data_IF_826906673185
#
_entry.id   IF_826906673185
#
_cell.length_a   1.000
_cell.length_b   1.000
_cell.length_c   1.000
_cell.angle_alpha   90.00
_cell.angle_beta   90.00
_cell.angle_gamma   90.00
#
_symmetry.space_group_name_H-M   'P 1'
#
loop_
_entity.id
_entity.type
_entity.pdbx_description
1 polymer ?
#
# COMPACT_ATOMS: atom_id res chain seq x y z
N UNK A 1 -67.91 -17.44 53.60
CA UNK A 1 -69.55 -17.71 53.19
C UNK A 1 -68.75 -19.01 52.40
N UNK A 2 -68.55 -19.78 52.32
CA UNK A 2 -69.34 -20.61 51.69
C UNK A 2 -68.99 -21.05 50.25
N UNK A 3 -67.76 -22.17 50.48
CA UNK A 3 -68.13 -23.50 50.06
C UNK A 3 -68.87 -23.95 48.71
N UNK A 4 -68.27 -24.51 47.63
CA UNK A 4 -68.15 -26.42 47.89
C UNK A 4 -67.21 -26.43 46.88
N UNK A 5 -66.66 -27.69 46.96
CA UNK A 5 -66.09 -28.82 46.11
C UNK A 5 -66.97 -29.34 45.32
N UNK A 6 -66.30 -30.19 43.90
CA UNK A 6 -66.67 -31.41 44.37
C UNK A 6 -65.96 -32.01 43.10
N UNK A 7 -65.69 -33.62 43.38
CA UNK A 7 -64.80 -34.50 42.42
C UNK A 7 -65.42 -35.13 41.77
N UNK A 8 -64.92 -35.59 41.19
CA UNK A 8 -65.52 -37.40 40.41
C UNK A 8 -64.87 -36.92 38.84
N UNK A 9 -64.26 -37.65 37.89
CA UNK A 9 -63.10 -39.63 38.70
C UNK A 9 -63.81 -40.00 36.97
N UNK A 10 -62.48 -40.72 36.69
CA UNK A 10 -62.59 -41.86 35.62
C UNK A 10 -61.80 -41.85 34.30
N UNK A 11 -61.08 -42.58 34.48
CA UNK A 11 -60.99 -44.00 33.50
C UNK A 11 -60.06 -43.48 32.36
N UNK A 12 -58.98 -44.05 32.68
CA UNK A 12 -58.41 -45.01 31.54
C UNK A 12 -59.12 -45.74 30.18
N UNK A 13 -57.92 -45.00 29.08
CA UNK A 13 -57.72 -46.20 28.15
C UNK A 13 -56.40 -45.95 27.45
N UNK A 14 -55.72 -47.14 27.05
CA UNK A 14 -53.98 -46.95 26.61
C UNK A 14 -54.44 -47.05 24.98
N UNK A 15 -53.71 -45.84 24.52
CA UNK A 15 -53.53 -46.42 23.31
C UNK A 15 -52.22 -46.39 22.17
N UNK A 16 -51.46 -47.85 22.50
CA UNK A 16 -50.09 -47.28 21.75
C UNK A 16 -49.93 -47.05 20.41
N UNK A 17 -49.71 -45.64 19.92
CA UNK A 17 -49.62 -45.75 18.71
C UNK A 17 -47.85 -45.98 18.12
N UNK A 18 -47.71 -46.89 17.50
CA UNK A 18 -46.34 -46.34 16.75
C UNK A 18 -46.48 -45.91 15.49
N UNK A 19 -45.65 -44.76 15.81
CA UNK A 19 -45.57 -44.17 14.05
C UNK A 19 -43.92 -43.76 13.97
N UNK A 20 -43.66 -45.11 12.79
CA UNK A 20 -42.35 -45.33 12.27
C UNK A 20 -41.90 -43.98 11.06
N UNK A 21 -41.47 -43.12 11.13
CA UNK A 21 -40.43 -42.76 10.03
C UNK A 21 -40.89 -41.11 9.97
N UNK A 22 -40.11 -40.13 9.98
CA UNK A 22 -39.51 -39.32 9.29
C UNK A 22 -37.74 -39.13 9.63
N UNK A 23 -37.54 -39.78 8.49
CA UNK A 23 -35.84 -38.91 7.89
C UNK A 23 -36.12 -37.24 8.23
N UNK A 24 -35.57 -36.64 8.82
CA UNK A 24 -34.98 -35.25 8.75
C UNK A 24 -33.85 -35.16 8.33
N UNK A 25 -33.98 -34.68 7.04
CA UNK A 25 -32.65 -34.27 6.11
C UNK A 25 -32.51 -33.20 7.22
N UNK A 26 -31.23 -33.34 8.09
CA UNK A 26 -31.01 -31.98 8.80
C UNK A 26 -30.14 -31.59 7.59
N UNK A 27 -30.29 -30.17 6.59
CA UNK A 27 -29.77 -30.03 5.93
C UNK A 27 -28.56 -29.24 6.53
N UNK A 28 -27.27 -29.78 6.30
CA UNK A 28 -26.04 -29.57 7.36
C UNK A 28 -25.91 -28.01 6.65
N UNK A 29 -26.31 -26.80 6.99
CA UNK A 29 -25.50 -25.57 6.86
C UNK A 29 -24.08 -25.53 7.06
N UNK A 30 -23.46 -25.66 5.74
CA UNK A 30 -22.45 -25.83 5.58
C UNK A 30 -21.81 -24.09 6.85
N UNK A 31 -21.11 -24.60 7.41
CA UNK A 31 -20.44 -23.71 8.66
C UNK A 31 -19.24 -23.11 7.42
N UNK A 32 -20.40 -22.10 6.91
CA UNK A 32 -19.24 -21.16 6.35
C UNK A 32 -17.93 -20.83 7.42
N UNK A 33 -16.42 -21.30 6.95
CA UNK A 33 -14.94 -21.52 7.42
C UNK A 33 -14.84 -20.35 8.36
N UNK A 34 -15.30 -19.67 9.44
CA UNK A 34 -15.46 -18.44 9.81
C UNK A 34 -13.78 -18.49 10.70
N UNK A 35 -12.90 -18.86 9.87
CA UNK A 35 -11.22 -18.77 10.24
C UNK A 35 -11.62 -17.05 11.15
N UNK A 36 -10.78 -16.93 11.63
CA UNK A 36 -10.87 -15.47 12.39
C UNK A 36 -10.23 -14.72 10.83
N UNK A 37 -10.90 -13.60 10.50
CA UNK A 37 -9.97 -13.05 9.74
C UNK A 37 -8.83 -12.31 10.54
N UNK A 38 -7.69 -13.12 9.66
CA UNK A 38 -5.94 -12.56 9.77
C UNK A 38 -5.90 -11.03 9.20
N UNK A 39 -5.86 -10.20 10.14
CA UNK A 39 -5.04 -8.51 9.38
C UNK A 39 -3.82 -9.15 8.66
N UNK A 40 -2.87 -10.17 9.08
CA UNK A 40 -1.99 -9.62 8.53
C UNK A 40 -1.63 -10.56 7.18
N UNK A 41 -2.48 -11.57 7.22
CA UNK A 41 -2.44 -12.26 5.89
C UNK A 41 -3.56 -11.58 4.77
N UNK A 42 -4.24 -10.91 5.59
CA UNK A 42 -4.92 -9.43 4.25
C UNK A 42 -3.70 -8.68 3.60
N UNK A 43 -2.67 -8.47 4.49
CA UNK A 43 -2.05 -7.16 4.30
C UNK A 43 -0.81 -7.92 3.52
N UNK A 44 -0.56 -9.15 3.39
CA UNK A 44 0.70 -9.96 2.93
C UNK A 44 0.17 -10.07 1.48
N UNK A 45 -1.35 -9.93 1.33
CA UNK A 45 -1.94 -10.27 -0.56
C UNK A 45 -2.28 -9.01 -0.65
N UNK A 46 -1.78 -7.68 -0.04
CA UNK A 46 -2.21 -6.19 -0.86
C UNK A 46 -2.03 -6.19 -2.15
N UNK A 47 -0.64 -6.82 -2.39
CA UNK A 47 0.05 -6.15 -3.42
C UNK A 47 -0.37 -7.09 -4.56
N UNK A 48 -0.38 -8.82 -4.24
CA UNK A 48 -1.40 -9.32 -4.91
C UNK A 48 -2.65 -8.90 -5.63
N UNK A 49 -3.68 -8.57 -4.99
CA UNK A 49 -4.62 -7.98 -4.96
C UNK A 49 -4.85 -6.86 -6.34
N UNK A 50 -3.26 -6.12 -5.98
CA UNK A 50 -3.22 -4.86 -6.81
C UNK A 50 -3.27 -5.44 -8.22
N UNK A 51 -2.27 -6.37 -8.22
CA UNK A 51 -1.85 -7.10 -9.95
C UNK A 51 -3.36 -7.40 -10.36
N UNK A 52 -4.24 -7.98 -9.30
CA UNK A 52 -5.54 -8.79 -9.71
C UNK A 52 -6.45 -7.59 -10.48
N UNK A 53 -6.53 -6.42 -9.64
CA UNK A 53 -6.74 -5.20 -9.72
C UNK A 53 -6.38 -4.80 -11.06
N UNK A 54 -5.31 -4.90 -11.62
CA UNK A 54 -4.91 -4.26 -12.91
C UNK A 54 -4.09 -2.59 -13.65
N UNK A 55 -4.90 -2.22 -13.40
CA UNK A 55 -4.26 -0.55 -13.12
C UNK A 55 -5.24 0.10 -12.10
N UNK A 56 -4.52 1.39 -12.14
CA UNK A 56 -5.40 2.27 -11.48
C UNK A 56 -4.50 4.33 -11.52
N UNK A 57 -5.50 4.44 -10.87
CA UNK A 57 -4.21 6.22 -10.81
C UNK A 57 -4.08 6.37 -9.43
N UNK A 58 -2.88 7.32 -9.09
CA UNK A 58 -2.36 7.40 -7.88
C UNK A 58 -1.92 9.06 -7.71
N UNK A 59 -2.18 8.83 -6.31
CA UNK A 59 -1.63 10.12 -5.77
C UNK A 59 -0.89 9.94 -5.05
N UNK A 60 0.13 10.47 -4.97
CA UNK A 60 1.35 10.91 -3.72
C UNK A 60 1.84 12.01 -2.78
N UNK A 61 2.05 11.62 -1.61
CA UNK A 61 2.83 12.77 -1.36
C UNK A 61 3.45 12.53 -0.26
N UNK A 62 4.81 12.95 -0.02
CA UNK A 62 6.03 12.77 0.83
C UNK A 62 6.21 14.15 1.39
N UNK A 63 6.30 14.10 2.70
CA UNK A 63 6.60 15.19 3.80
C UNK A 63 7.81 14.47 4.38
N UNK A 64 8.57 15.80 4.33
CA UNK A 64 9.88 15.37 5.14
C UNK A 64 10.59 16.18 5.92
N UNK A 65 10.47 16.16 7.05
CA UNK A 65 11.10 16.98 8.51
C UNK A 65 12.39 16.67 8.99
N UNK A 66 13.04 17.69 8.80
CA UNK A 66 14.45 17.95 9.51
C UNK A 66 14.85 19.63 9.91
N UNK A 67 15.24 19.41 10.99
CA UNK A 67 15.78 20.76 11.75
C UNK A 67 15.19 21.95 11.61
N UNK A 68 13.72 21.42 11.87
CA UNK A 68 12.47 22.53 11.85
C UNK A 68 11.87 23.04 10.38
N UNK A 69 13.03 22.64 9.35
CA UNK A 69 12.04 22.91 8.34
C UNK A 69 11.00 21.29 7.46
N UNK A 70 10.15 21.37 7.33
CA UNK A 70 9.07 20.76 6.35
C UNK A 70 9.11 20.93 4.77
N UNK A 71 8.97 19.63 4.03
CA UNK A 71 9.23 19.97 2.38
C UNK A 71 8.18 19.12 2.23
N UNK A 72 7.29 19.65 1.21
CA UNK A 72 6.15 18.22 0.97
C UNK A 72 6.58 18.40 -0.49
N UNK A 73 6.24 16.89 -1.55
CA UNK A 73 6.27 16.78 -2.38
C UNK A 73 5.02 16.18 -3.11
N UNK A 74 4.48 16.75 -3.92
CA UNK A 74 2.95 15.97 -4.33
C UNK A 74 3.60 15.54 -6.05
N UNK A 75 2.82 13.95 -5.94
CA UNK A 75 2.77 13.52 -7.26
C UNK A 75 1.45 12.83 -7.53
N UNK A 76 1.35 13.05 -8.94
CA UNK A 76 0.08 12.28 -9.48
C UNK A 76 0.28 11.23 -10.89
N UNK A 77 -0.46 10.41 -10.86
CA UNK A 77 -0.44 9.60 -12.11
C UNK A 77 -1.18 8.45 -12.50
N UNK A 78 -0.51 7.54 -13.15
CA UNK A 78 -1.33 6.24 -13.04
C UNK A 78 -0.11 5.09 -13.08
N UNK A 79 -0.88 3.95 -12.76
CA UNK A 79 0.23 2.72 -12.38
C UNK A 79 -0.31 1.62 -13.31
N UNK A 80 0.59 0.70 -13.76
CA UNK A 80 -0.15 -0.81 -14.16
C UNK A 80 0.76 -1.83 -13.19
N UNK A 81 0.01 -2.43 -12.68
CA UNK A 81 0.26 -3.42 -11.47
C UNK A 81 0.64 -4.79 -12.11
N UNK A 82 0.34 -5.07 -13.28
CA UNK A 82 0.66 -6.50 -14.43
C UNK A 82 1.94 -6.38 -14.92
N UNK A 83 2.52 -5.30 -15.65
CA UNK A 83 3.54 -4.98 -16.12
C UNK A 83 4.39 -4.36 -15.17
N UNK A 84 3.84 -3.80 -13.98
CA UNK A 84 4.81 -3.24 -12.78
C UNK A 84 5.57 -1.25 -13.50
N UNK A 85 4.47 -1.14 -14.50
CA UNK A 85 4.80 -0.17 -15.08
C UNK A 85 4.48 1.20 -13.85
N UNK A 86 4.88 2.33 -13.99
CA UNK A 86 3.65 3.55 -13.70
C UNK A 86 4.70 4.97 -14.26
N UNK A 87 3.76 5.48 -14.34
CA UNK A 87 4.11 7.13 -14.61
C UNK A 87 3.37 8.08 -13.50
N UNK A 88 4.59 9.26 -12.78
CA UNK A 88 3.88 9.80 -12.11
C UNK A 88 4.33 11.39 -12.40
N UNK A 89 4.17 12.58 -12.34
CA UNK A 89 4.57 14.15 -12.43
C UNK A 89 4.22 14.62 -11.02
N UNK A 90 5.23 14.86 -10.75
CA UNK A 90 5.99 15.56 -9.24
C UNK A 90 5.97 16.65 -9.16
N UNK A 91 5.25 17.95 -8.40
CA UNK A 91 5.65 19.12 -8.33
C UNK A 91 6.23 18.94 -6.65
N UNK A 92 6.77 19.68 -6.90
CA UNK A 92 8.30 20.41 -5.97
C UNK A 92 7.47 21.53 -5.51
N UNK A 93 7.40 21.72 -3.89
CA UNK A 93 7.09 22.97 -3.62
C UNK A 93 7.93 24.21 -3.95
N UNK A 94 7.44 25.03 -4.23
CA UNK A 94 8.13 27.06 -4.44
C UNK A 94 9.03 26.85 -3.33
N UNK A 95 9.94 27.67 -3.86
CA UNK A 95 10.83 27.94 -2.77
C UNK A 95 10.53 29.54 -2.40
N UNK A 96 10.32 29.28 -1.17
CA UNK A 96 9.77 30.41 0.21
C UNK A 96 10.33 31.89 -0.68
N UNK A 97 11.26 32.09 -1.15
CA UNK A 97 11.23 33.55 -1.59
C UNK A 97 10.91 33.63 -3.10
N UNK A 98 9.90 32.57 -3.76
CA UNK A 98 8.84 32.46 -4.74
C UNK A 98 9.91 32.75 -5.90
N UNK A 99 11.22 32.75 -5.87
CA UNK A 99 12.06 32.95 -7.75
C UNK A 99 12.66 31.78 -8.35
N UNK A 100 12.28 30.65 -7.80
CA UNK A 100 12.52 29.92 -8.51
C UNK A 100 11.17 28.84 -9.13
N UNK A 101 10.52 28.55 -10.31
CA UNK A 101 9.38 28.31 -10.99
C UNK A 101 10.15 26.97 -11.42
N UNK A 102 10.00 26.33 -10.39
CA UNK A 102 10.49 24.22 -10.58
C UNK A 102 9.59 23.99 -11.75
N UNK A 103 10.09 23.28 -12.79
CA UNK A 103 9.27 22.71 -13.65
C UNK A 103 8.79 21.12 -13.05
N UNK A 104 7.74 20.93 -13.55
CA UNK A 104 7.33 19.25 -12.92
C UNK A 104 8.24 18.02 -13.02
N UNK A 105 8.40 16.91 -12.42
CA UNK A 105 9.30 16.49 -12.37
C UNK A 105 8.33 14.91 -13.21
N UNK A 106 8.65 14.34 -14.36
CA UNK A 106 8.03 13.29 -15.05
C UNK A 106 9.10 12.04 -14.43
N UNK A 107 8.36 11.07 -13.46
CA UNK A 107 8.79 9.64 -13.55
C UNK A 107 8.19 8.81 -13.83
N UNK A 108 9.17 7.49 -14.34
CA UNK A 108 8.00 6.33 -15.11
C UNK A 108 9.26 5.37 -14.09
N UNK A 109 8.85 4.74 -13.61
CA UNK A 109 8.99 3.64 -12.68
C UNK A 109 8.41 2.07 -13.61
N UNK A 110 9.90 1.46 -13.10
CA UNK A 110 9.51 0.32 -13.75
C UNK A 110 10.74 -1.01 -12.85
N UNK A 111 10.94 -2.35 -13.01
CA UNK A 111 11.18 -3.32 -11.69
C UNK A 111 12.63 -2.55 -12.10
N UNK A 112 13.04 -2.46 -10.92
CA UNK A 112 14.82 -2.12 -10.49
C UNK A 112 15.27 -0.91 -11.17
N UNK A 113 14.46 0.07 -11.64
CA UNK A 113 14.41 1.09 -12.28
C UNK A 113 13.67 2.10 -11.68
N UNK A 114 14.22 3.74 -11.95
CA UNK A 114 13.67 4.78 -12.12
C UNK A 114 13.98 5.62 -12.94
N UNK A 115 13.11 6.12 -13.87
CA UNK A 115 13.64 6.76 -15.23
C UNK A 115 12.66 8.51 -15.05
N UNK A 116 13.51 9.88 -14.78
CA UNK A 116 13.63 11.00 -14.54
C UNK A 116 13.43 12.25 -15.60
N UNK A 117 12.64 12.88 -15.57
CA UNK A 117 12.70 14.31 -16.61
C UNK A 117 12.66 15.59 -15.86
N UNK A 118 13.55 16.66 -16.20
CA UNK A 118 13.47 17.61 -15.32
C UNK A 118 13.90 17.19 -14.08
N UNK A 119 15.10 16.19 -14.08
CA UNK A 119 15.98 16.38 -13.05
C UNK A 119 17.12 16.11 -13.03
N UNK A 120 18.29 16.66 -12.43
CA UNK A 120 19.73 16.35 -12.68
C UNK A 120 19.74 17.63 -13.08
N UNK A 121 21.53 18.33 -12.28
CA UNK A 121 22.20 19.54 -12.89
C UNK A 121 22.56 19.00 -14.24
N UNK A 122 22.89 19.67 -15.38
CA UNK A 122 23.54 19.71 -16.53
C UNK A 122 22.90 18.66 -17.38
N UNK A 123 21.73 18.01 -17.00
CA UNK A 123 21.02 17.34 -17.56
C UNK A 123 20.11 18.37 -18.80
N UNK A 124 20.16 17.83 -20.49
CA UNK A 124 19.28 18.53 -21.29
C UNK A 124 17.97 17.94 -20.82
N UNK A 125 16.92 19.22 -21.00
CA UNK A 125 15.23 19.11 -20.91
C UNK A 125 14.69 17.77 -21.63
N UNK A 126 15.49 17.34 -22.93
CA UNK A 126 14.70 16.61 -23.63
C UNK A 126 15.65 15.14 -23.51
N UNK A 127 15.61 14.75 -22.31
CA UNK A 127 16.61 13.65 -22.18
C UNK A 127 16.41 13.14 -20.61
N UNK A 128 16.41 11.72 -21.01
CA UNK A 128 15.87 10.97 -19.71
C UNK A 128 17.05 11.14 -18.46
N UNK A 129 16.94 10.98 -16.95
CA UNK A 129 18.05 10.27 -16.16
C UNK A 129 17.60 8.40 -15.70
N UNK A 130 18.34 8.16 -16.37
CA UNK A 130 17.89 6.30 -15.39
C UNK A 130 18.57 5.82 -14.14
N UNK A 131 17.99 5.68 -13.30
CA UNK A 131 18.28 5.52 -12.46
C UNK A 131 18.15 4.06 -12.04
N UNK A 132 19.13 3.12 -11.16
CA UNK A 132 19.23 1.50 -10.66
C UNK A 132 18.55 1.87 -9.22
N UNK A 133 16.97 1.44 -8.93
CA UNK A 133 17.08 1.49 -7.39
C UNK A 133 17.33 0.75 -6.39
N UNK A 134 18.27 -0.25 -6.73
CA UNK A 134 18.86 -1.10 -6.22
C UNK A 134 20.44 -0.03 -5.38
N UNK A 135 20.66 0.92 -6.53
CA UNK A 135 21.91 1.45 -6.50
C UNK A 135 21.53 2.84 -4.91
N UNK A 136 20.33 2.82 -4.68
CA UNK A 136 20.19 4.25 -4.13
C UNK A 136 19.91 3.25 -2.67
N UNK A 137 20.03 4.19 -1.88
CA UNK A 137 20.61 3.75 -0.17
C UNK A 137 18.99 3.43 0.42
N UNK A 138 18.13 4.25 -0.15
CA UNK A 138 17.03 3.87 0.43
C UNK A 138 15.85 3.11 -0.31
N UNK A 139 16.43 2.49 -1.53
CA UNK A 139 15.75 1.22 -2.21
C UNK A 139 14.82 2.81 -3.48
N UNK A 140 14.93 3.64 -3.42
CA UNK A 140 13.96 4.49 -4.07
C UNK A 140 12.54 4.96 -3.53
N UNK A 141 12.48 4.60 -2.07
CA UNK A 141 11.73 4.74 -1.05
C UNK A 141 11.45 6.25 -0.85
N UNK A 142 12.33 7.14 -0.76
CA UNK A 142 12.27 8.86 -0.52
C UNK A 142 13.32 9.48 -1.66
N UNK A 143 14.15 9.01 -2.14
CA UNK A 143 14.92 9.60 -3.07
C UNK A 143 14.55 10.28 -4.34
N UNK A 144 13.48 9.59 -4.80
CA UNK A 144 12.70 10.22 -5.76
C UNK A 144 11.37 11.45 -5.48
N UNK A 145 11.43 11.10 -4.20
CA UNK A 145 10.25 12.25 -3.68
C UNK A 145 8.77 11.71 -3.84
N UNK A 146 8.71 10.55 -4.32
CA UNK A 146 7.18 9.74 -4.25
C UNK A 146 7.97 8.13 -3.90
N UNK A 147 7.42 7.33 -2.97
CA UNK A 147 7.23 6.15 -3.11
C UNK A 147 6.61 5.11 -4.40
N UNK A 148 7.33 4.52 -4.95
CA UNK A 148 6.26 3.66 -5.98
C UNK A 148 5.24 3.28 -5.41
N UNK A 149 4.19 3.33 -6.03
CA UNK A 149 2.97 2.60 -5.43
C UNK A 149 2.38 1.47 -5.31
N UNK A 150 3.11 0.34 -6.61
CA UNK A 150 3.48 -0.85 -5.94
C UNK A 150 4.59 -1.49 -4.82
N UNK A 151 5.55 -0.86 -4.48
CA UNK A 151 6.42 -0.82 -3.73
C UNK A 151 6.00 -0.41 -2.47
N UNK A 152 5.49 0.52 -1.93
CA UNK A 152 4.28 0.45 -0.76
C UNK A 152 3.48 -0.45 -0.47
N UNK A 153 3.13 -0.71 -1.35
CA UNK A 153 2.33 -2.14 -1.38
C UNK A 153 3.04 -3.56 -1.09
N UNK A 154 4.29 -3.94 -1.69
CA UNK A 154 5.41 -4.68 -1.45
C UNK A 154 5.76 -4.63 -0.01
N UNK A 155 5.74 -3.44 0.76
CA UNK A 155 6.13 -3.14 2.20
C UNK A 155 5.10 -3.88 3.34
N UNK A 156 3.88 -4.11 2.61
CA UNK A 156 3.22 -5.11 3.14
C UNK A 156 3.40 -6.32 3.43
N UNK A 157 4.28 -7.10 2.82
CA UNK A 157 4.63 -8.30 2.80
C UNK A 157 5.10 -8.64 3.81
N UNK A 158 6.01 -7.39 4.44
CA UNK A 158 7.15 -7.61 5.58
C UNK A 158 6.10 -7.00 6.82
N UNK A 159 4.81 -7.16 6.83
CA UNK A 159 4.15 -7.15 8.05
C UNK A 159 4.40 -8.03 9.33
N UNK A 160 4.87 -7.10 10.41
CA UNK A 160 4.93 -7.86 11.56
C UNK A 160 3.85 -7.90 12.52
N UNK A 161 3.20 -6.57 12.34
CA UNK A 161 2.14 -6.35 13.27
C UNK A 161 0.28 -5.59 12.58
N UNK A 162 -0.65 -6.11 12.57
CA UNK A 162 -1.44 -5.26 12.01
C UNK A 162 -2.58 -5.48 13.19
N UNK A 163 -3.14 -4.61 13.44
CA UNK A 163 -4.40 -4.05 14.17
C UNK A 163 -5.77 -3.58 13.25
N UNK A 164 -6.66 -3.97 13.44
CA UNK A 164 -7.89 -3.24 12.44
C UNK A 164 -8.63 -2.34 13.85
N UNK A 165 -8.48 -1.55 12.86
CA UNK A 165 -8.67 -0.28 13.64
C UNK A 165 -10.00 0.43 13.67
N UNK A 166 -11.19 -0.68 12.32
CA UNK A 166 -12.35 -0.15 12.25
C UNK A 166 -12.65 0.00 10.76
N UNK A 167 -13.71 0.63 10.37
CA UNK A 167 -14.00 0.75 9.31
C UNK A 167 -14.50 2.95 8.93
N UNK A 168 -13.99 3.56 7.72
CA UNK A 168 -13.74 4.91 7.55
C UNK A 168 -13.87 4.87 6.32
N UNK A 169 -13.80 6.31 5.91
CA UNK A 169 -13.95 7.02 4.31
C UNK A 169 -12.94 7.34 3.99
N UNK A 170 -12.52 6.47 2.68
CA UNK A 170 -11.52 7.54 1.89
C UNK A 170 -11.38 8.09 0.60
N UNK A 171 -11.68 8.99 0.11
CA UNK A 171 -11.99 9.33 -0.73
C UNK A 171 -13.68 9.14 -1.48
N UNK A 172 -14.81 9.22 -0.85
CA UNK A 172 -16.06 8.66 -1.34
C UNK A 172 -15.88 7.00 -1.22
N UNK A 173 -15.06 6.44 -0.46
CA UNK A 173 -15.17 5.04 -0.12
C UNK A 173 -14.90 4.39 0.60
N UNK A 174 -16.11 3.36 1.14
CA UNK A 174 -15.91 2.96 2.41
C UNK A 174 -14.39 1.83 2.67
N UNK A 175 -13.86 1.78 3.70
CA UNK A 175 -12.77 1.01 3.62
C UNK A 175 -12.71 0.48 5.53
N UNK A 176 -11.48 -0.58 5.48
CA UNK A 176 -11.35 -1.25 6.40
C UNK A 176 -10.11 -0.34 6.90
N UNK A 177 -9.69 0.26 7.76
CA UNK A 177 -8.55 0.63 8.50
C UNK A 177 -7.68 -0.29 9.13
N UNK A 178 -6.10 -0.46 8.82
CA UNK A 178 -5.39 -1.02 9.71
C UNK A 178 -4.01 -0.28 10.07
N UNK A 179 -3.42 -0.15 11.18
CA UNK A 179 -2.45 0.10 11.61
C UNK A 179 -1.30 -0.92 12.54
N UNK A 180 0.03 -0.85 11.53
CA UNK A 180 0.64 -1.90 11.85
C UNK A 180 2.37 -1.67 11.95
N UNK A 181 3.26 -2.57 11.95
CA UNK A 181 4.59 -2.22 11.19
C UNK A 181 5.12 -3.33 10.48
N UNK A 182 5.47 -2.78 10.00
CA UNK A 182 6.50 -3.75 8.80
C UNK A 182 8.51 -3.94 8.85
N UNK A 183 8.44 -4.92 8.38
CA UNK A 183 10.27 -5.37 8.34
C UNK A 183 10.64 -5.06 7.28
N UNK A 184 11.22 -3.72 6.56
CA UNK A 184 11.92 -3.72 5.38
C UNK A 184 13.01 -4.58 4.66
N UNK A 185 13.51 -6.23 5.67
CA UNK A 185 14.23 -6.93 5.17
C UNK A 185 13.32 -7.88 4.89
N UNK A 186 11.90 -8.29 5.89
CA UNK A 186 11.34 -9.28 5.32
C UNK A 186 10.61 -8.99 3.87
N UNK A 187 10.41 -7.42 4.27
CA UNK A 187 9.26 -7.21 2.57
C UNK A 187 10.24 -7.13 1.59
N UNK A 188 11.78 -7.10 1.87
CA UNK A 188 12.86 -7.49 0.50
C UNK A 188 12.56 -9.25 0.40
N UNK A 189 12.92 -9.78 1.07
CA UNK A 189 13.16 -11.30 1.01
C UNK A 189 10.85 -12.02 0.35
N UNK A 190 9.78 -11.35 0.79
CA UNK A 190 9.02 -11.70 0.33
C UNK A 190 8.35 -10.88 -0.71
N UNK A 191 9.13 -9.90 -1.13
CA UNK A 191 8.91 -8.84 -3.10
C UNK A 191 8.90 -9.95 -3.81
N UNK A 192 8.40 -9.82 -5.11
CA UNK A 192 8.29 -9.67 -6.69
C UNK A 192 9.97 -9.41 -6.76
N UNK A 193 10.06 -10.08 -7.74
CA UNK A 193 11.96 -10.09 -8.30
C UNK A 193 12.74 -8.96 -8.42
N UNK A 194 11.35 -8.01 -9.60
CA UNK A 194 12.21 -6.29 -9.36
C UNK A 194 12.53 -5.82 -8.25
N UNK A 195 11.71 -5.74 -7.36
CA UNK A 195 11.84 -5.30 -6.05
C UNK A 195 12.32 -5.27 -4.97
N UNK A 196 12.73 -7.15 -5.09
CA UNK A 196 13.73 -7.46 -3.73
C UNK A 196 15.12 -6.58 -3.96
N UNK A 197 15.97 -6.46 -4.69
CA UNK A 197 17.33 -5.60 -4.90
C UNK A 197 16.61 -3.80 -3.86
N UNK A 198 15.95 -2.92 -4.69
CA UNK A 198 15.30 -2.16 -3.94
C UNK A 198 15.39 -1.73 -2.37
N UNK A 199 14.20 -2.73 -2.02
CA UNK A 199 13.74 -3.10 -1.09
C UNK A 199 15.11 -3.78 0.07
N UNK A 200 15.79 -4.62 -0.43
CA UNK A 200 17.43 -5.34 0.61
C UNK A 200 18.00 -3.55 0.53
N UNK A 201 18.08 -2.79 -0.26
CA UNK A 201 18.86 -1.74 -0.01
C UNK A 201 18.34 -0.24 0.87
N UNK A 202 17.17 -0.49 0.51
CA UNK A 202 16.39 0.40 1.86
C UNK A 202 16.62 -0.34 3.36
N UNK A 203 16.46 -1.79 3.15
CA UNK A 203 16.62 -2.41 4.61
C UNK A 203 18.27 -2.04 5.22
N UNK A 204 19.20 -1.71 4.66
CA UNK A 204 20.78 -1.27 5.19
C UNK A 204 20.79 -0.14 5.11
N UNK A 205 19.96 0.84 4.58
CA UNK A 205 20.31 1.97 4.01
C UNK A 205 19.33 3.13 5.41
N UNK A 206 18.38 2.88 5.73
CA UNK A 206 17.41 3.26 6.90
C UNK A 206 18.25 3.07 8.36
N UNK A 207 17.52 3.87 9.18
CA UNK A 207 18.23 4.32 10.37
C UNK A 207 17.79 2.76 11.15
N UNK A 208 16.33 2.72 10.93
CA UNK A 208 15.53 1.23 11.16
C UNK A 208 14.75 0.46 9.76
N UNK A 209 15.01 -0.95 10.63
CA UNK A 209 14.15 -1.73 9.82
C UNK A 209 12.63 -2.00 9.39
N UNK A 210 12.39 -1.57 11.18
CA UNK A 210 10.74 -1.53 11.52
C UNK A 210 10.34 -0.22 11.19
N UNK A 211 9.53 -0.20 10.03
CA UNK A 211 8.16 1.54 9.39
C UNK A 211 6.90 0.85 9.83
N UNK A 212 6.64 1.39 10.62
CA UNK A 212 4.89 1.81 11.13
C UNK A 212 4.12 2.37 9.65
N UNK A 213 3.29 1.55 9.71
CA UNK A 213 1.98 2.37 8.49
C UNK A 213 0.89 2.40 9.06
N UNK A 214 -0.08 2.69 8.25
CA UNK A 214 -1.44 2.99 8.15
C UNK A 214 -1.64 2.54 6.69
N UNK A 215 -2.93 1.16 6.58
CA UNK A 215 -3.72 0.83 5.45
C UNK A 215 -5.22 0.44 5.22
N UNK A 216 -5.29 1.27 4.25
CA UNK A 216 -6.87 1.42 4.27
C UNK A 216 -7.22 0.28 2.90
N UNK A 217 -8.02 -0.88 3.23
CA UNK A 217 -8.53 -1.32 2.17
C UNK A 217 -9.86 -1.09 2.01
N UNK A 218 -10.42 -1.51 0.10
CA UNK A 218 -12.12 -1.80 0.42
C UNK A 218 -12.24 -3.09 0.46
N UNK A 219 -13.35 -3.27 0.11
CA UNK A 219 -14.66 -4.63 0.55
C UNK A 219 -13.39 -5.53 -0.76
N UNK A 220 -12.92 -5.24 -1.63
CA UNK A 220 -12.43 -6.09 -2.62
C UNK A 220 -11.01 -6.46 -2.02
N UNK A 221 -10.18 -5.85 -1.07
CA UNK A 221 -9.05 -5.65 -0.38
C UNK A 221 -8.11 -5.03 -1.27
N UNK A 222 -8.67 -4.28 -2.29
CA UNK A 222 -7.51 -3.36 -2.96
C UNK A 222 -6.87 -2.09 -2.05
N UNK A 223 -5.48 -1.85 -1.77
CA UNK A 223 -5.56 -0.32 -1.25
C UNK A 223 -6.09 0.93 -1.89
N UNK A 224 -7.00 1.77 -0.98
CA UNK A 224 -6.84 2.60 -1.40
C UNK A 224 -6.12 3.66 -0.73
N UNK A 225 -5.82 3.84 0.20
CA UNK A 225 -4.67 4.86 1.06
C UNK A 225 -3.49 3.80 1.63
N UNK A 226 -2.43 4.00 1.45
CA UNK A 226 -1.32 3.75 2.08
C UNK A 226 -0.54 4.89 2.92
N UNK A 227 0.19 4.56 3.98
CA UNK A 227 0.81 5.82 4.19
C UNK A 227 1.91 4.92 5.24
N UNK A 228 3.40 5.36 4.87
CA UNK A 228 4.54 4.88 5.59
C UNK A 228 5.58 6.00 6.40
N UNK A 229 5.96 5.89 7.37
CA UNK A 229 7.10 7.04 8.18
C UNK A 229 8.10 5.76 8.10
N UNK A 230 9.03 6.67 7.68
CA UNK A 230 10.40 6.34 7.35
C UNK A 230 11.24 7.44 8.34
N UNK A 231 12.26 6.18 8.83
CA UNK A 231 13.58 7.38 9.46
C UNK A 231 14.83 7.49 8.69
N UNK A 232 15.22 8.54 8.10
CA UNK A 232 16.52 8.46 7.22
C UNK A 232 17.98 8.80 7.77
N UNK A 233 19.12 8.53 7.62
CA UNK A 233 20.05 9.31 8.49
C UNK A 233 20.63 10.22 6.87
N UNK A 234 20.37 11.02 7.08
CA UNK A 234 21.43 11.97 5.81
C UNK A 234 22.65 11.88 6.12
N UNK A 235 23.48 11.27 5.07
CA UNK A 235 24.99 11.07 5.36
C UNK A 235 25.78 12.17 5.16
N UNK A 236 25.40 13.45 4.95
CA UNK A 236 26.52 14.60 5.25
C UNK A 236 26.43 15.25 6.22
N UNK A 237 25.41 14.84 7.27
CA UNK A 237 25.52 15.60 8.71
C UNK A 237 24.91 14.78 10.17
N UNK A 238 24.74 13.45 9.79
CA UNK A 238 24.27 12.53 10.74
C UNK A 238 23.13 12.76 11.37
N UNK A 239 22.28 13.97 10.66
CA UNK A 239 21.32 14.65 11.28
C UNK A 239 19.79 13.13 10.49
N UNK A 240 18.72 13.30 11.75
CA UNK A 240 18.02 12.06 11.42
C UNK A 240 16.67 13.04 10.70
N UNK A 241 16.11 12.48 9.53
CA UNK A 241 14.60 13.30 8.37
C UNK A 241 13.99 11.89 8.86
N UNK A 242 12.81 12.90 9.40
CA UNK A 242 11.54 11.79 9.03
C UNK A 242 10.81 12.10 8.30
N UNK A 243 10.81 11.06 7.70
CA UNK A 243 9.61 11.08 5.98
C UNK A 243 8.45 10.28 6.22
N UNK A 244 7.57 11.40 5.60
CA UNK A 244 5.85 10.46 5.80
C UNK A 244 5.51 10.63 4.57
N UNK A 245 5.21 9.13 3.57
CA UNK A 245 5.11 9.04 2.56
C UNK A 245 3.18 8.21 2.54
N UNK A 246 2.57 9.23 1.61
CA UNK A 246 1.36 8.62 1.47
C UNK A 246 0.57 8.59 0.11
N UNK A 247 0.15 7.34 -0.03
CA UNK A 247 -0.22 7.22 -1.49
C UNK A 247 -1.52 6.72 -1.35
N UNK A 248 -2.33 7.78 -2.14
CA UNK A 248 -3.72 7.13 -2.69
C UNK A 248 -4.06 6.77 -3.51
N UNK A 249 -4.86 5.49 -3.99
CA UNK A 249 -5.19 4.63 -5.23
C UNK A 249 -6.74 4.51 -5.46
N UNK A 250 -7.23 5.03 -6.95
CA UNK A 250 -8.00 5.23 -6.96
C UNK A 250 -8.44 5.33 -8.81
N UNK A 251 -9.72 5.12 -9.05
CA UNK A 251 -9.84 5.07 -10.54
C UNK A 251 -9.18 3.44 -11.15
N UNK A 252 -9.43 2.23 -10.38
CA UNK A 252 -8.72 1.16 -10.34
C UNK A 252 -9.17 1.09 -12.05
N UNK A 253 -8.88 -0.09 -12.88
CA UNK A 253 -9.04 -0.17 -14.78
C UNK A 253 -9.08 0.89 -15.60
N UNK A 254 -8.74 2.28 -14.98
CA UNK A 254 -7.94 3.28 -15.63
C UNK A 254 -6.93 2.92 -16.62
N UNK A 255 -7.04 3.27 -17.97
CA UNK A 255 -6.13 3.02 -18.72
C UNK A 255 -4.43 3.61 -18.42
N UNK A 256 -4.10 2.76 -18.24
CA UNK A 256 -2.32 3.33 -18.16
C UNK A 256 -1.32 2.55 -19.36
N UNK A 257 -1.26 3.75 -20.17
CA UNK A 257 -0.27 3.63 -21.08
C UNK A 257 1.20 4.33 -20.59
N UNK A 258 1.97 3.34 -20.36
CA UNK A 258 3.34 3.79 -19.87
C UNK A 258 4.10 3.18 -20.69
N UNK A 259 5.00 3.97 -21.20
CA UNK A 259 6.05 3.92 -21.95
C UNK A 259 7.30 4.08 -21.36
N UNK A 260 8.49 3.00 -21.74
CA UNK A 260 9.73 3.63 -21.21
C UNK A 260 10.61 4.66 -22.30
N UNK A 261 11.67 5.03 -22.08
CA UNK A 261 12.19 5.95 -23.02
C UNK A 261 13.11 5.25 -23.43
N UNK A 262 13.21 5.22 -24.87
CA UNK A 262 13.93 4.54 -26.03
C UNK A 262 15.73 4.53 -25.12
N UNK A 263 16.73 3.84 -25.35
CA UNK A 263 18.44 4.02 -25.37
C UNK A 263 18.44 5.13 -25.47
N UNK A 264 18.32 5.89 -26.83
CA UNK A 264 18.91 7.26 -27.08
C UNK A 264 18.61 8.45 -26.72
N UNK A 265 17.44 8.17 -25.73
CA UNK A 265 16.63 9.55 -24.94
C UNK A 265 17.13 9.09 -23.54
N UNK A 266 18.26 8.19 -23.08
CA UNK A 266 18.26 8.11 -21.89
C UNK A 266 19.90 9.21 -22.27
N UNK A 267 19.99 9.69 -20.64
CA UNK A 267 21.29 10.59 -21.07
C UNK A 267 22.52 9.80 -20.12
N UNK A 268 23.63 9.49 -21.25
CA UNK A 268 24.87 8.73 -20.86
C UNK A 268 25.60 9.59 -20.30
N UNK A 269 25.74 10.95 -20.00
CA UNK A 269 26.90 11.88 -19.00
C UNK A 269 26.76 11.30 -17.32
N UNK A 270 28.02 12.07 -17.02
CA UNK A 270 27.96 11.89 -15.52
C UNK A 270 26.74 13.23 -14.70
N UNK A 271 26.07 13.01 -14.36
CA UNK A 271 25.35 14.02 -13.34
C UNK A 271 25.94 14.74 -12.61
N UNK A 272 26.15 15.83 -12.25
CA UNK A 272 26.90 16.60 -11.14
C UNK A 272 25.82 16.14 -9.44
N UNK A 273 26.53 16.19 -8.83
CA UNK A 273 26.06 15.90 -7.73
C UNK A 273 25.98 17.19 -7.20
N UNK A 274 24.89 17.36 -6.43
CA UNK A 274 24.15 18.52 -6.06
C UNK A 274 24.58 18.88 -4.98
#
# INVERSE_FOLDING_TARGET
MAQREHRWGGAVAAGVVVCLGACGCSGGAAAEDSRPFDPLDTLHRAADTLVDAGTSRARTSMEMATGGTRVTIRGEGVYDYRHRLGRLTLTLPQDPAGTVEHRPITELLAPGALFMKNRGAGVPADKWVRVETAALSDGNLVTGGATDPFAAAELLRGARTAAYEGRTEVAGTEVRHYRGTTDLALAARAAAEGDRGALAAAAKGFATTEVPFDVFLDDQGRIRKVSHRFRFVNGHHGSVVDVASTTLLYGFGAPADVRLPDAGDIYAGKIAEG
#
